data_IF_998841742853
#
_entry.id   IF_998841742853
#
_cell.length_a   1.000
_cell.length_b   1.000
_cell.length_c   1.000
_cell.angle_alpha   90.00
_cell.angle_beta   90.00
_cell.angle_gamma   90.00
#
_symmetry.space_group_name_H-M   'P 1'
#
loop_
_entity.id
_entity.type
_entity.pdbx_description
1 polymer ?
#
# COMPACT_ATOMS: atom_id res chain seq x y z
N UNK A 1 -38.37 12.27 -15.06
CA UNK A 1 -36.80 13.49 -14.77
C UNK A 1 -36.52 14.25 -15.79
N UNK A 2 -36.20 15.44 -15.37
CA UNK A 2 -36.24 16.78 -16.34
C UNK A 2 -34.98 16.73 -16.63
N UNK A 3 -34.61 17.47 -18.09
CA UNK A 3 -33.17 18.16 -18.14
C UNK A 3 -33.22 19.61 -18.13
N UNK A 4 -32.17 20.55 -18.11
CA UNK A 4 -32.10 21.69 -18.17
C UNK A 4 -31.84 21.76 -19.53
N UNK A 5 -32.49 22.83 -20.39
CA UNK A 5 -32.19 23.21 -21.97
C UNK A 5 -31.86 24.60 -21.97
N UNK A 6 -30.83 25.09 -22.67
CA UNK A 6 -30.94 26.53 -22.76
C UNK A 6 -30.73 27.09 -24.23
N UNK A 7 -31.84 28.06 -24.72
CA UNK A 7 -31.87 27.94 -26.10
C UNK A 7 -31.05 29.30 -26.70
N UNK A 8 -30.49 29.33 -27.84
CA UNK A 8 -30.17 30.28 -28.78
C UNK A 8 -29.99 31.57 -28.26
N UNK A 9 -30.88 32.17 -28.29
CA UNK A 9 -31.14 33.61 -27.83
C UNK A 9 -30.39 34.30 -26.36
N UNK A 10 -29.59 33.40 -25.44
CA UNK A 10 -28.79 33.54 -24.54
C UNK A 10 -28.12 34.55 -24.70
N UNK A 11 -28.78 35.67 -23.39
CA UNK A 11 -28.00 36.77 -23.29
C UNK A 11 -26.53 36.91 -22.67
N UNK A 12 -26.27 35.76 -22.00
CA UNK A 12 -25.31 35.63 -20.69
C UNK A 12 -25.31 36.76 -19.62
N UNK A 13 -26.85 36.62 -18.92
CA UNK A 13 -26.78 37.63 -18.21
C UNK A 13 -26.03 36.75 -16.55
N UNK A 14 -26.18 35.72 -16.37
CA UNK A 14 -25.22 34.91 -15.81
C UNK A 14 -25.92 34.46 -14.42
N UNK A 15 -27.27 34.89 -14.31
CA UNK A 15 -28.02 34.19 -13.24
C UNK A 15 -28.16 33.01 -13.13
N UNK A 16 -28.14 32.14 -14.27
CA UNK A 16 -28.22 30.55 -13.87
C UNK A 16 -26.67 29.85 -13.51
N UNK A 17 -25.85 30.44 -13.60
CA UNK A 17 -24.72 30.39 -13.71
C UNK A 17 -24.16 30.01 -11.94
N UNK A 18 -25.23 30.15 -11.25
CA UNK A 18 -25.08 29.88 -9.11
C UNK A 18 -25.28 28.01 -9.58
N UNK A 19 -25.71 27.79 -10.33
CA UNK A 19 -26.26 26.26 -10.65
C UNK A 19 -24.88 25.97 -11.38
N UNK A 20 -23.80 25.53 -11.10
CA UNK A 20 -22.74 24.97 -11.45
C UNK A 20 -22.72 23.37 -11.70
N UNK A 21 -23.93 22.91 -11.29
CA UNK A 21 -23.77 21.30 -11.44
C UNK A 21 -24.64 20.78 -12.56
N UNK A 22 -25.29 21.86 -13.26
CA UNK A 22 -26.21 21.92 -14.22
C UNK A 22 -25.99 22.57 -15.67
N UNK A 23 -25.42 23.74 -15.50
CA UNK A 23 -25.11 24.86 -16.42
C UNK A 23 -23.56 25.78 -16.46
N UNK A 24 -23.50 25.40 -17.39
CA UNK A 24 -21.99 26.11 -17.83
C UNK A 24 -21.98 26.99 -18.49
N UNK A 25 -20.81 27.90 -18.31
CA UNK A 25 -20.06 29.34 -19.38
C UNK A 25 -19.77 29.16 -20.26
N UNK A 26 -19.90 29.69 -21.41
CA UNK A 26 -19.25 28.84 -22.61
C UNK A 26 -18.31 30.34 -22.53
N UNK A 27 -17.17 30.08 -23.95
CA UNK A 27 -16.13 31.00 -24.16
C UNK A 27 -16.68 32.25 -24.81
N UNK A 28 -17.89 32.64 -25.31
CA UNK A 28 -18.51 33.21 -25.72
C UNK A 28 -19.56 34.27 -24.31
N UNK A 29 -19.54 34.21 -23.61
CA UNK A 29 -20.01 34.51 -21.97
C UNK A 29 -21.47 33.92 -21.97
N UNK A 30 -22.10 32.82 -22.76
CA UNK A 30 -23.61 32.69 -22.84
C UNK A 30 -23.36 30.90 -22.04
N UNK A 31 -24.62 31.46 -21.38
CA UNK A 31 -24.69 30.15 -20.55
C UNK A 31 -25.54 28.92 -21.67
N UNK A 32 -24.57 27.43 -21.12
CA UNK A 32 -25.06 26.25 -21.60
C UNK A 32 -25.27 25.14 -20.67
N UNK A 33 -26.56 24.47 -21.11
CA UNK A 33 -26.52 23.15 -20.32
C UNK A 33 -25.57 21.93 -20.54
N UNK A 34 -24.90 21.04 -19.55
CA UNK A 34 -24.10 20.85 -19.47
C UNK A 34 -24.57 19.40 -20.08
N UNK A 35 -24.84 18.99 -21.19
CA UNK A 35 -25.26 17.77 -21.81
C UNK A 35 -24.74 16.48 -20.95
N UNK A 36 -26.48 16.07 -20.99
CA UNK A 36 -26.45 14.50 -20.00
C UNK A 36 -26.85 14.70 -18.74
N UNK A 37 -26.64 15.57 -18.03
CA UNK A 37 -26.63 15.86 -16.83
C UNK A 37 -28.64 15.66 -16.11
N UNK A 38 -29.05 15.05 -15.62
CA UNK A 38 -30.12 14.78 -15.40
C UNK A 38 -30.59 16.00 -14.00
N UNK A 39 -31.40 16.46 -13.84
CA UNK A 39 -31.97 17.62 -12.74
C UNK A 39 -33.28 16.05 -11.62
N UNK A 40 -31.80 16.00 -10.36
CA UNK A 40 -32.39 15.42 -9.48
C UNK A 40 -33.63 15.98 -8.77
N UNK A 41 -34.56 15.49 -8.30
CA UNK A 41 -35.67 15.69 -7.46
C UNK A 41 -35.54 16.71 -6.28
N UNK A 42 -34.16 16.68 -5.88
CA UNK A 42 -33.69 18.15 -4.82
C UNK A 42 -33.50 19.09 -5.17
N UNK A 43 -32.70 19.26 -6.39
CA UNK A 43 -32.20 20.15 -7.09
C UNK A 43 -33.25 21.32 -8.50
N UNK A 44 -35.13 20.29 -8.36
CA UNK A 44 -36.21 20.85 -9.13
C UNK A 44 -36.35 22.01 -9.18
N UNK A 45 -36.56 22.35 -7.62
CA UNK A 45 -37.32 23.40 -6.72
C UNK A 45 -36.03 24.94 -7.03
N UNK A 46 -34.85 24.78 -6.93
CA UNK A 46 -33.90 25.68 -7.51
C UNK A 46 -33.96 26.00 -8.86
N UNK A 47 -34.15 25.17 -9.59
CA UNK A 47 -34.05 25.20 -11.10
C UNK A 47 -35.37 26.35 -11.92
N UNK A 48 -36.13 25.31 -11.13
CA UNK A 48 -38.07 26.20 -11.57
C UNK A 48 -37.65 27.66 -11.05
N UNK A 49 -36.87 27.69 -10.11
CA UNK A 49 -36.70 29.42 -9.68
C UNK A 49 -35.94 30.21 -10.40
N UNK A 50 -34.59 29.73 -11.14
CA UNK A 50 -34.12 29.90 -12.10
C UNK A 50 -34.78 30.43 -13.17
N UNK A 51 -35.21 29.13 -13.51
CA UNK A 51 -36.24 29.31 -14.89
C UNK A 51 -37.43 30.59 -15.45
N UNK A 52 -37.79 30.62 -13.96
CA UNK A 52 -38.60 31.68 -13.64
C UNK A 52 -38.05 33.55 -13.65
N UNK A 53 -36.90 33.01 -13.44
CA UNK A 53 -36.08 34.77 -13.22
C UNK A 53 -35.31 34.62 -14.46
N UNK A 54 -35.09 33.87 -15.66
CA UNK A 54 -34.42 33.79 -16.95
C UNK A 54 -34.81 35.40 -17.64
N UNK A 55 -34.62 36.44 -17.52
CA UNK A 55 -34.94 37.56 -18.43
C UNK A 55 -35.86 38.12 -19.70
N UNK A 56 -35.00 36.65 -20.34
CA UNK A 56 -35.18 36.17 -21.71
C UNK A 56 -35.89 35.04 -21.50
N UNK A 57 -36.43 34.35 -21.22
CA UNK A 57 -37.06 32.81 -20.55
C UNK A 57 -36.52 31.94 -21.95
N UNK A 58 -35.07 32.51 -21.71
CA UNK A 58 -34.49 30.84 -22.84
C UNK A 58 -34.08 29.58 -21.89
N UNK A 59 -33.74 29.48 -20.88
CA UNK A 59 -33.77 28.43 -19.54
C UNK A 59 -35.17 27.45 -19.50
N UNK A 60 -34.92 26.30 -19.94
CA UNK A 60 -36.03 25.30 -20.05
C UNK A 60 -36.04 24.50 -18.80
N UNK A 61 -37.04 23.98 -18.67
CA UNK A 61 -36.96 22.38 -17.70
C UNK A 61 -38.19 21.44 -18.72
N UNK A 62 -37.64 21.01 -19.88
CA UNK A 62 -38.46 19.63 -20.53
C UNK A 62 -38.16 18.66 -19.83
N UNK A 63 -39.47 18.02 -19.75
CA UNK A 63 -39.95 16.81 -19.12
C UNK A 63 -39.26 15.74 -20.51
N UNK A 64 -38.74 14.48 -19.99
CA UNK A 64 -37.99 13.77 -20.90
C UNK A 64 -39.48 13.33 -21.87
N UNK A 65 -40.46 13.98 -22.73
CA UNK A 65 -40.32 13.62 -23.73
C UNK A 65 -39.56 12.85 -24.79
N UNK A 66 -39.92 11.37 -25.14
CA UNK A 66 -38.94 10.33 -26.54
C UNK A 66 -39.19 11.56 -27.76
N UNK A 67 -38.57 12.84 -27.62
CA UNK A 67 -38.31 13.39 -28.75
C UNK A 67 -36.23 12.68 -29.13
N UNK A 68 -37.12 12.13 -30.46
CA UNK A 68 -35.38 11.64 -30.73
C UNK A 68 -34.28 12.43 -30.70
N UNK A 69 -33.50 12.28 -29.51
CA UNK A 69 -31.99 12.78 -29.56
C UNK A 69 -31.38 12.55 -30.96
N UNK A 70 -30.96 13.46 -31.88
CA UNK A 70 -30.22 13.30 -33.30
C UNK A 70 -29.77 11.36 -33.03
N UNK A 71 -29.78 10.75 -33.85
CA UNK A 71 -29.17 9.66 -33.62
C UNK A 71 -27.53 9.59 -33.54
N UNK A 72 -27.12 10.25 -34.60
CA UNK A 72 -25.78 10.89 -34.13
C UNK A 72 -25.09 11.34 -32.83
N UNK A 73 -25.88 12.23 -32.49
CA UNK A 73 -25.35 12.68 -31.11
C UNK A 73 -25.32 11.40 -29.65
N UNK A 74 -26.59 10.79 -30.17
CA UNK A 74 -26.64 9.49 -29.13
C UNK A 74 -25.36 8.63 -29.29
N UNK A 75 -24.99 8.21 -30.77
CA UNK A 75 -23.45 7.80 -30.93
C UNK A 75 -22.51 7.93 -30.35
N UNK A 76 -21.98 9.51 -31.09
CA UNK A 76 -21.40 10.15 -30.39
C UNK A 76 -21.20 10.17 -28.71
N UNK A 77 -22.14 10.39 -28.06
CA UNK A 77 -21.93 9.99 -26.67
C UNK A 77 -21.58 9.53 -26.26
N UNK A 78 -22.20 7.92 -26.57
CA UNK A 78 -21.89 6.45 -26.05
C UNK A 78 -20.50 5.90 -26.50
N UNK A 79 -19.97 6.46 -27.96
CA UNK A 79 -18.57 6.53 -28.15
C UNK A 79 -17.72 7.52 -27.34
N UNK A 80 -18.20 8.04 -26.91
CA UNK A 80 -17.21 8.83 -25.52
C UNK A 80 -17.34 7.90 -24.38
N UNK A 81 -18.21 8.00 -24.37
CA UNK A 81 -18.20 7.27 -22.52
C UNK A 81 -17.51 5.59 -22.82
N UNK A 82 -17.77 5.41 -24.06
CA UNK A 82 -17.01 3.73 -24.31
C UNK A 82 -15.18 3.88 -24.19
N UNK A 83 -14.63 5.72 -24.83
CA UNK A 83 -13.56 6.05 -24.80
C UNK A 83 -12.89 6.12 -23.33
N UNK A 84 -13.92 6.97 -22.64
CA UNK A 84 -13.41 6.81 -21.14
C UNK A 84 -13.39 5.60 -20.55
N UNK A 85 -13.65 4.88 -21.13
CA UNK A 85 -13.27 3.18 -20.15
C UNK A 85 -12.15 2.54 -21.04
N UNK A 86 -12.21 3.04 -22.32
CA UNK A 86 -10.63 2.52 -23.13
C UNK A 86 -9.56 3.36 -22.49
N UNK A 87 -9.77 4.06 -22.35
CA UNK A 87 -8.59 5.45 -22.12
C UNK A 87 -8.15 5.16 -20.48
N UNK A 88 -8.73 4.75 -19.42
CA UNK A 88 -8.79 4.07 -18.44
C UNK A 88 -8.47 3.09 -17.95
N UNK A 89 -8.84 1.88 -19.32
CA UNK A 89 -7.95 0.68 -19.02
C UNK A 89 -6.33 0.42 -19.79
N UNK A 90 -6.26 1.45 -20.98
CA UNK A 90 -5.63 1.42 -21.37
C UNK A 90 -4.07 2.46 -20.47
N UNK A 91 -4.39 3.21 -20.01
CA UNK A 91 -3.58 3.68 -18.47
C UNK A 91 -3.50 3.24 -17.67
N UNK A 92 -4.46 2.61 -17.33
CA UNK A 92 -4.44 1.56 -15.85
C UNK A 92 -3.21 1.01 -15.44
N UNK A 93 -2.61 1.46 -14.43
CA UNK A 93 -0.90 0.58 -13.96
C UNK A 93 -1.08 0.85 -12.75
N UNK A 94 -1.03 0.35 -11.96
CA UNK A 94 -0.02 -0.07 -10.39
C UNK A 94 0.68 0.84 -10.01
N UNK A 95 0.68 1.93 -8.96
CA UNK A 95 1.81 1.87 -8.76
C UNK A 95 2.71 1.04 -8.22
N UNK A 96 3.86 0.82 -8.28
CA UNK A 96 4.89 -0.08 -7.48
C UNK A 96 5.47 0.21 -6.71
N UNK A 97 5.20 -0.48 -5.05
CA UNK A 97 5.53 0.16 -3.82
C UNK A 97 7.09 -0.07 -3.96
N UNK A 98 8.17 0.86 -3.51
CA UNK A 98 9.48 1.15 -3.63
C UNK A 98 9.33 0.35 -2.13
N UNK A 99 10.16 -1.10 -2.57
CA UNK A 99 10.42 -1.99 -1.51
C UNK A 99 11.87 -1.72 -1.02
N UNK A 100 12.34 -1.44 0.43
CA UNK A 100 13.28 -1.20 0.72
C UNK A 100 13.78 -2.13 1.61
N UNK A 101 14.66 -2.83 1.32
CA UNK A 101 15.28 -3.79 2.08
C UNK A 101 15.51 -4.13 3.53
N UNK A 102 15.81 -2.51 3.94
CA UNK A 102 15.61 -1.95 5.43
C UNK A 102 14.55 -2.10 6.08
N UNK A 103 14.19 -2.92 6.92
CA UNK A 103 13.10 -3.03 7.30
C UNK A 103 12.48 -1.66 8.69
N UNK A 104 14.37 -1.03 8.77
CA UNK A 104 13.92 0.02 9.82
C UNK A 104 14.03 -0.68 11.56
N UNK A 105 14.15 -2.22 11.90
CA UNK A 105 14.28 -2.55 13.11
C UNK A 105 15.59 -2.22 14.19
N UNK A 106 15.30 -1.44 15.04
CA UNK A 106 16.78 -1.12 16.12
C UNK A 106 17.13 -2.22 17.04
N UNK A 107 18.36 -2.34 17.41
CA UNK A 107 18.77 -3.20 18.62
C UNK A 107 18.02 -3.00 19.57
N UNK A 108 16.78 -1.93 19.73
CA UNK A 108 15.72 -2.14 20.69
C UNK A 108 14.87 -3.03 20.50
N UNK A 109 14.70 -3.36 19.04
CA UNK A 109 13.50 -4.66 18.93
C UNK A 109 13.53 -6.27 19.30
N UNK A 110 15.13 -6.19 19.54
CA UNK A 110 15.93 -7.53 19.67
C UNK A 110 16.07 -7.82 21.21
N UNK A 111 14.95 -9.45 21.40
CA UNK A 111 14.69 -9.28 22.82
C UNK A 111 16.61 -9.93 23.40
N UNK A 112 17.48 -9.48 22.98
CA UNK A 112 18.69 -9.11 23.65
C UNK A 112 18.88 -9.34 25.71
N UNK A 113 19.60 -10.10 26.14
CA UNK A 113 19.88 -10.09 27.21
C UNK A 113 20.73 -8.88 27.89
N UNK A 114 20.66 -8.25 28.47
CA UNK A 114 21.83 -7.50 29.41
C UNK A 114 22.46 -7.22 30.44
N UNK A 115 21.78 -8.11 31.33
CA UNK A 115 22.02 -8.58 32.38
C UNK A 115 23.12 -9.57 32.21
N UNK A 116 24.23 -8.69 33.17
CA UNK A 116 25.28 -9.59 33.81
C UNK A 116 25.53 -9.48 35.43
N UNK A 117 25.74 -10.96 36.24
CA UNK A 117 25.69 -10.51 37.60
C UNK A 117 26.88 -9.74 37.56
N UNK A 118 26.59 -9.00 38.93
CA UNK A 118 27.96 -8.26 38.77
C UNK A 118 28.49 -9.23 39.99
N UNK A 119 30.21 -9.51 39.09
CA UNK A 119 30.46 -10.67 39.87
C UNK A 119 32.29 -9.61 40.21
N UNK A 120 32.70 -9.97 40.98
CA UNK A 120 34.34 -9.69 41.01
C UNK A 120 35.46 -10.59 40.91
N UNK A 121 36.01 -10.51 40.29
CA UNK A 121 37.08 -11.64 39.86
C UNK A 121 38.60 -11.50 40.24
N UNK A 122 39.44 -12.58 40.70
CA UNK A 122 40.93 -12.48 41.06
C UNK A 122 41.44 -12.46 40.42
N UNK A 123 41.54 -11.97 38.90
CA UNK A 123 41.99 -12.18 37.99
C UNK A 123 41.44 -11.37 36.63
N UNK A 124 42.21 -11.19 35.71
CA UNK A 124 41.74 -10.63 34.21
C UNK A 124 41.36 -11.62 33.56
N UNK A 125 41.93 -13.02 33.77
CA UNK A 125 41.89 -13.94 32.74
C UNK A 125 40.87 -14.77 33.11
N UNK A 126 40.20 -14.29 34.96
CA UNK A 126 39.09 -15.15 35.41
C UNK A 126 38.00 -14.58 34.87
N UNK A 127 37.66 -13.01 34.92
CA UNK A 127 36.76 -12.19 34.47
C UNK A 127 36.49 -12.30 32.58
N UNK A 128 37.61 -12.22 32.11
CA UNK A 128 38.02 -12.35 30.37
C UNK A 128 37.07 -13.99 30.11
N UNK A 129 37.30 -15.12 30.65
CA UNK A 129 36.71 -16.18 30.80
C UNK A 129 34.96 -16.40 31.33
N UNK A 130 34.77 -15.49 32.32
CA UNK A 130 33.42 -15.77 33.18
C UNK A 130 32.29 -15.11 31.75
N UNK A 131 33.27 -13.41 31.11
CA UNK A 131 32.32 -12.36 30.30
C UNK A 131 32.16 -13.71 28.73
N UNK A 132 33.06 -14.23 28.13
CA UNK A 132 32.96 -14.61 27.07
C UNK A 132 32.03 -16.25 27.24
N UNK A 133 32.00 -16.63 28.50
CA UNK A 133 31.41 -17.86 28.75
C UNK A 133 29.46 -17.50 28.72
N UNK A 134 29.74 -16.32 29.81
CA UNK A 134 28.10 -15.78 29.85
C UNK A 134 28.00 -15.31 28.34
N UNK A 135 28.31 -14.38 27.49
CA UNK A 135 28.67 -13.87 26.13
C UNK A 135 28.37 -15.32 25.36
N UNK A 136 29.43 -15.71 24.94
CA UNK A 136 28.61 -17.12 24.40
C UNK A 136 27.43 -18.24 24.33
N UNK A 137 26.71 -18.55 25.40
CA UNK A 137 25.84 -18.97 26.13
C UNK A 137 24.33 -18.23 25.52
N UNK A 138 24.55 -16.72 25.29
CA UNK A 138 23.45 -16.04 25.31
C UNK A 138 23.50 -15.67 23.74
N UNK A 139 24.47 -15.58 23.19
CA UNK A 139 24.90 -15.14 21.47
C UNK A 139 25.08 -16.42 20.66
N UNK A 140 25.80 -17.33 21.27
CA UNK A 140 25.97 -17.99 20.27
C UNK A 140 24.60 -19.84 20.58
N UNK A 141 23.87 -19.18 21.51
CA UNK A 141 22.55 -20.39 21.57
C UNK A 141 21.77 -20.72 20.40
N UNK A 142 21.89 -21.13 19.66
CA UNK A 142 20.81 -21.74 17.95
C UNK A 142 19.17 -21.61 18.64
N UNK A 143 18.97 -21.96 19.71
CA UNK A 143 17.46 -22.22 20.23
C UNK A 143 17.35 -20.17 20.78
N UNK A 144 17.76 -19.56 21.13
CA UNK A 144 17.55 -17.91 21.16
C UNK A 144 17.73 -17.23 19.64
N UNK A 145 18.79 -17.47 19.40
CA UNK A 145 19.04 -16.80 17.69
C UNK A 145 17.70 -17.43 16.14
N UNK A 146 17.51 -18.77 16.50
CA UNK A 146 16.15 -18.99 15.84
C UNK A 146 14.76 -18.40 16.24
N UNK A 147 14.14 -17.99 17.90
CA UNK A 147 13.42 -17.43 17.84
C UNK A 147 13.72 -16.11 17.58
N UNK A 148 14.81 -15.21 17.85
CA UNK A 148 14.94 -13.90 17.02
C UNK A 148 14.62 -13.73 15.89
N UNK A 149 15.25 -14.45 14.98
CA UNK A 149 15.43 -14.79 13.35
C UNK A 149 13.43 -14.43 13.19
N UNK A 150 13.24 -15.94 14.11
CA UNK A 150 11.34 -15.89 13.52
C UNK A 150 10.47 -15.12 13.92
N UNK A 151 10.84 -14.26 14.98
CA UNK A 151 9.90 -12.93 15.73
C UNK A 151 10.08 -11.99 14.51
N UNK A 152 11.36 -11.74 14.32
CA UNK A 152 11.73 -10.42 13.56
C UNK A 152 11.01 -10.60 11.77
N UNK A 153 11.02 -11.85 11.45
CA UNK A 153 10.81 -12.23 10.22
C UNK A 153 8.89 -12.14 9.85
N UNK A 154 8.56 -12.63 11.44
CA UNK A 154 6.89 -12.57 11.52
C UNK A 154 6.33 -10.78 11.63
N UNK A 155 6.75 -10.04 12.31
CA UNK A 155 6.91 -8.71 12.21
C UNK A 155 6.80 -8.30 11.11
N UNK A 156 8.09 -8.34 10.31
CA UNK A 156 7.77 -8.01 8.85
C UNK A 156 7.04 -8.63 7.89
N UNK A 157 6.76 -9.50 7.54
CA UNK A 157 5.35 -10.31 7.25
C UNK A 157 4.16 -9.01 7.38
N UNK A 158 3.94 -9.47 8.72
CA UNK A 158 2.84 -8.45 9.44
C UNK A 158 2.83 -7.22 8.99
N UNK A 159 3.89 -6.53 9.07
CA UNK A 159 4.15 -5.20 9.19
C UNK A 159 4.25 -4.63 7.72
N UNK A 160 5.06 -5.34 6.41
CA UNK A 160 5.24 -4.56 5.68
C UNK A 160 4.78 -5.42 4.30
N UNK A 161 4.62 -6.77 4.34
CA UNK A 161 3.90 -7.59 3.22
C UNK A 161 2.25 -7.67 3.54
N UNK A 162 1.66 -7.46 5.02
CA UNK A 162 0.29 -7.89 4.60
C UNK A 162 -0.55 -7.06 3.74
N UNK A 163 -0.28 -5.92 3.52
CA UNK A 163 -1.26 -5.34 2.65
C UNK A 163 -1.66 -6.16 1.68
N UNK A 164 -0.40 -6.61 0.46
CA UNK A 164 -0.40 -7.33 -0.07
C UNK A 164 -1.05 -8.94 -0.91
N UNK A 165 -1.63 -9.42 0.71
CA UNK A 165 -1.79 -10.70 0.93
C UNK A 165 -3.13 -10.73 1.16
N UNK A 166 -3.71 -9.22 1.88
CA UNK A 166 -4.98 -9.24 1.90
C UNK A 166 -5.73 -9.47 1.47
N UNK A 167 -7.17 -10.03 1.50
CA UNK A 167 -8.10 -10.27 0.67
C UNK A 167 -8.71 -8.57 -0.29
N UNK A 168 -8.36 -8.37 -1.51
CA UNK A 168 -8.54 -7.38 -2.29
C UNK A 168 -10.24 -6.31 -2.24
N UNK A 169 -11.50 -6.80 -1.24
CA UNK A 169 -12.27 -6.48 -0.44
C UNK A 169 -12.16 -5.54 1.11
N UNK A 170 -10.89 -5.91 1.26
CA UNK A 170 -10.24 -5.39 2.36
C UNK A 170 -9.67 -4.22 2.25
N UNK A 171 -10.18 -2.78 3.47
CA UNK A 171 -10.03 -1.51 3.45
C UNK A 171 -8.12 -1.48 3.12
N UNK A 172 -7.74 -2.65 3.79
CA UNK A 172 -6.25 -2.27 4.33
C UNK A 172 -5.38 -3.06 2.94
N UNK A 173 -6.23 -3.82 2.34
CA UNK A 173 -5.58 -4.49 1.10
C UNK A 173 -4.93 -3.43 0.27
N UNK A 174 -3.63 -3.30 -0.46
CA UNK A 174 -3.28 -2.74 -1.58
C UNK A 174 -4.13 -2.43 -2.28
N UNK A 175 -4.47 -3.46 -3.01
CA UNK A 175 -5.98 -3.87 -4.17
C UNK A 175 -6.98 -3.09 -4.14
N UNK A 176 -7.37 -2.51 -2.96
CA UNK A 176 -8.83 -1.85 -2.48
C UNK A 176 -8.94 -0.69 -3.57
N UNK A 177 -8.13 0.20 -3.14
CA UNK A 177 -7.97 1.53 -3.94
C UNK A 177 -8.02 1.17 -5.62
N UNK A 178 -7.59 0.61 -5.66
CA UNK A 178 -7.80 0.53 -7.61
C UNK A 178 -9.44 -0.08 -7.55
N UNK A 179 -9.71 -1.26 -6.82
CA UNK A 179 -10.97 -1.78 -7.20
C UNK A 179 -11.90 -0.69 -6.71
N UNK A 180 -11.65 -0.10 -5.79
CA UNK A 180 -12.94 1.76 -5.74
C UNK A 180 -12.33 2.27 -6.88
N UNK A 181 -11.03 2.34 -7.72
CA UNK A 181 -11.37 3.40 -8.94
C UNK A 181 -12.12 2.93 -10.09
N UNK A 182 -11.90 1.44 -10.07
CA UNK A 182 -12.29 0.94 -11.11
C UNK A 182 -14.19 0.83 -11.02
N UNK A 183 -14.58 0.88 -9.64
CA UNK A 183 -16.57 0.72 -9.89
C UNK A 183 -16.91 2.35 -9.32
N UNK A 184 -15.91 3.58 -9.62
CA UNK A 184 -16.75 4.49 -9.18
C UNK A 184 -16.83 4.85 -10.97
N UNK A 185 -15.52 4.53 -11.91
CA UNK A 185 -15.50 4.51 -12.69
C UNK A 185 -17.44 3.89 -13.49
N UNK A 186 -16.73 2.54 -13.16
CA UNK A 186 -18.17 1.53 -13.23
C UNK A 186 -19.91 2.79 -13.05
N UNK A 187 -19.83 3.13 -11.85
CA UNK A 187 -21.16 3.60 -11.40
C UNK A 187 -20.98 5.21 -12.30
N UNK A 188 -20.17 5.68 -12.49
CA UNK A 188 -20.08 7.32 -13.43
C UNK A 188 -20.91 6.52 -14.71
N UNK A 189 -20.47 5.76 -15.14
CA UNK A 189 -20.67 5.33 -16.77
C UNK A 189 -22.23 4.68 -16.48
N UNK A 190 -22.67 4.02 -15.91
CA UNK A 190 -23.78 3.56 -15.77
C UNK A 190 -25.21 4.79 -14.96
N UNK A 191 -24.75 5.32 -14.70
CA UNK A 191 -25.52 6.99 -14.07
C UNK A 191 -25.71 7.48 -15.72
N UNK A 192 -25.02 7.27 -16.34
CA UNK A 192 -25.02 8.27 -17.44
C UNK A 192 -26.13 7.47 -19.04
N UNK A 193 -26.13 6.16 -18.44
CA UNK A 193 -26.16 5.07 -19.87
C UNK A 193 -27.86 5.47 -20.37
N UNK A 194 -28.01 5.21 -19.32
CA UNK A 194 -29.96 5.56 -19.95
C UNK A 194 -29.75 6.81 -21.44
N UNK A 195 -29.15 8.05 -20.92
CA UNK A 195 -29.06 9.44 -21.47
C UNK A 195 -28.76 9.07 -22.84
N UNK A 196 -27.37 8.05 -22.86
CA UNK A 196 -26.98 8.19 -24.28
C UNK A 196 -27.47 6.60 -25.26
N UNK A 197 -28.16 5.87 -24.40
CA UNK A 197 -28.52 4.51 -24.92
C UNK A 197 -30.19 4.56 -24.93
N UNK A 198 -31.29 4.86 -24.75
CA UNK A 198 -32.59 4.77 -24.04
C UNK A 198 -33.21 4.41 -24.92
N UNK A 199 -32.97 4.00 -25.61
CA UNK A 199 -33.84 2.17 -26.57
C UNK A 199 -33.34 1.18 -26.13
N UNK A 200 -32.16 1.22 -25.76
CA UNK A 200 -31.73 -0.12 -24.90
C UNK A 200 -31.92 -0.58 -23.64
N UNK A 201 -32.48 -1.59 -22.82
CA UNK A 201 -32.33 -1.81 -21.78
C UNK A 201 -31.29 -1.31 -20.82
N UNK A 202 -31.42 -0.86 -19.63
CA UNK A 202 -30.35 -0.89 -18.82
C UNK A 202 -29.19 -1.60 -18.09
N UNK A 203 -28.21 -2.09 -18.64
CA UNK A 203 -27.40 -2.65 -17.79
C UNK A 203 -27.89 -3.15 -16.27
N UNK A 204 -28.24 -4.41 -15.71
CA UNK A 204 -28.56 -4.70 -14.49
C UNK A 204 -27.72 -3.97 -13.38
N UNK A 205 -28.46 -3.81 -11.94
CA UNK A 205 -27.29 -2.99 -10.78
C UNK A 205 -26.03 -3.73 -10.70
N UNK A 206 -26.13 -5.19 -10.67
CA UNK A 206 -24.81 -5.64 -10.75
C UNK A 206 -23.75 -5.66 -11.45
N UNK A 207 -23.95 -4.78 -13.15
CA UNK A 207 -23.19 -4.27 -13.94
C UNK A 207 -21.61 -3.63 -13.61
N UNK A 208 -22.38 -2.58 -12.48
CA UNK A 208 -21.34 -1.82 -11.65
C UNK A 208 -19.93 -2.60 -10.98
N UNK A 209 -20.75 -3.43 -10.55
CA UNK A 209 -19.75 -4.49 -9.51
C UNK A 209 -18.54 -4.97 -10.40
N UNK A 210 -16.93 -4.40 -9.86
CA UNK A 210 -15.58 -5.15 -10.42
C UNK A 210 -15.20 -5.90 -8.95
N UNK A 211 -14.70 -7.26 -9.02
CA UNK A 211 -13.64 -7.15 -7.71
C UNK A 211 -13.18 -8.22 -8.35
N UNK A 212 -11.62 -7.23 -8.55
CA UNK A 212 -10.41 -8.10 -9.22
C UNK A 212 -9.38 -8.45 -7.86
N UNK A 213 -9.49 -9.61 -7.68
CA UNK A 213 -8.07 -10.63 -6.94
C UNK A 213 -7.26 -10.42 -7.53
N UNK A 214 -5.86 -10.34 -6.85
CA UNK A 214 -4.45 -10.68 -7.85
C UNK A 214 -4.35 -12.17 -7.61
N UNK A 215 -4.70 -12.37 -8.67
CA UNK A 215 -4.50 -14.13 -8.97
C UNK A 215 -3.04 -14.66 -8.39
N UNK A 216 -2.12 -14.19 -7.27
CA UNK A 216 -1.46 -15.38 -6.97
C UNK A 216 -1.40 -16.67 -6.55
N UNK A 217 -0.86 -17.58 -7.38
CA UNK A 217 -1.35 -19.13 -7.17
C UNK A 217 -1.20 -18.96 -6.00
N UNK A 218 -2.03 -20.09 -5.32
CA UNK A 218 -1.85 -20.70 -3.84
C UNK A 218 -0.43 -20.96 -3.14
N UNK A 219 0.25 -21.57 -3.91
CA UNK A 219 1.49 -21.00 -4.02
C UNK A 219 2.65 -20.40 -3.76
N UNK A 220 2.25 -18.92 -4.58
CA UNK A 220 2.80 -18.02 -4.08
C UNK A 220 2.55 -17.23 -3.00
N UNK A 221 1.63 -17.18 -2.21
CA UNK A 221 1.26 -16.79 -1.20
C UNK A 221 1.73 -17.90 -0.05
N UNK A 222 1.34 -19.31 -0.12
CA UNK A 222 1.67 -19.89 0.72
C UNK A 222 3.41 -19.96 0.62
N UNK A 223 4.10 -19.78 -0.40
CA UNK A 223 5.67 -19.63 -0.36
C UNK A 223 5.80 -18.63 0.49
N UNK A 224 4.93 -17.36 0.29
CA UNK A 224 5.48 -15.68 1.18
C UNK A 224 5.46 -16.06 2.49
N UNK A 225 3.87 -17.38 2.92
CA UNK A 225 3.89 -17.70 4.44
C UNK A 225 5.18 -18.72 4.89
N UNK A 226 5.82 -19.66 4.10
CA UNK A 226 6.18 -20.58 4.31
C UNK A 226 7.92 -21.19 4.03
N UNK A 227 7.95 -20.31 2.43
CA UNK A 227 9.04 -20.73 2.22
C UNK A 227 9.79 -18.45 2.03
N UNK A 228 9.28 -18.11 2.49
CA UNK A 228 10.71 -16.78 2.43
C UNK A 228 12.05 -17.85 3.10
N UNK A 229 13.58 -17.51 2.31
CA UNK A 229 14.49 -18.17 2.27
C UNK A 229 15.11 -18.94 3.79
N UNK A 230 14.78 -20.17 3.51
CA UNK A 230 14.27 -20.90 4.55
C UNK A 230 15.37 -20.70 5.97
N UNK A 231 14.86 -20.53 7.00
CA UNK A 231 15.67 -19.82 8.32
C UNK A 231 17.00 -21.22 8.47
N UNK A 232 17.47 -21.84 8.10
CA UNK A 232 18.54 -22.35 7.64
C UNK A 232 19.35 -21.41 6.91
N UNK A 233 19.46 -20.72 5.80
CA UNK A 233 20.43 -20.15 4.93
C UNK A 233 20.33 -18.83 5.47
N UNK A 234 19.16 -18.47 6.57
CA UNK A 234 19.23 -16.81 6.90
C UNK A 234 19.96 -17.40 8.42
N UNK A 235 20.06 -18.20 8.60
CA UNK A 235 20.50 -18.29 10.29
C UNK A 235 22.12 -18.96 9.42
N UNK A 236 22.36 -19.52 8.62
CA UNK A 236 23.74 -19.44 8.25
C UNK A 236 24.58 -17.54 7.75
N UNK A 237 23.32 -16.94 7.01
CA UNK A 237 23.69 -15.79 6.74
C UNK A 237 24.17 -15.19 8.51
N UNK A 238 23.29 -15.02 8.99
CA UNK A 238 23.13 -14.66 10.61
C UNK A 238 24.79 -15.09 11.28
N UNK A 239 24.75 -16.93 10.94
CA UNK A 239 26.30 -17.05 11.81
C UNK A 239 27.51 -16.50 11.05
N UNK A 240 27.38 -15.73 9.76
CA UNK A 240 28.70 -15.81 8.84
C UNK A 240 29.17 -14.51 9.35
N UNK A 241 27.39 -13.79 9.40
CA UNK A 241 27.69 -12.02 10.32
C UNK A 241 28.16 -11.99 11.52
N UNK A 242 28.14 -12.91 12.34
CA UNK A 242 28.57 -13.19 13.91
C UNK A 242 30.06 -14.08 14.00
N UNK A 243 30.38 -14.75 13.13
CA UNK A 243 31.33 -14.99 12.68
C UNK A 243 32.96 -14.15 12.06
N UNK A 244 32.92 -13.93 12.84
CA UNK A 244 35.08 -13.28 12.80
C UNK A 244 35.75 -14.44 12.33
N UNK A 245 36.43 -14.40 11.04
CA UNK A 245 37.92 -15.17 11.09
C UNK A 245 38.73 -15.64 12.07
N UNK A 246 38.82 -14.32 13.23
CA UNK A 246 39.16 -14.74 14.73
C UNK A 246 38.44 -15.39 15.61
N UNK A 247 40.07 -15.83 16.57
CA UNK A 247 39.12 -16.83 17.75
C UNK A 247 38.39 -15.75 18.65
N UNK A 248 38.01 -14.37 18.33
CA UNK A 248 37.52 -13.48 19.23
C UNK A 248 36.61 -11.94 18.51
N UNK A 249 35.71 -12.52 18.05
CA UNK A 249 35.15 -10.99 17.05
C UNK A 249 34.68 -9.40 17.68
N UNK A 250 34.87 -10.23 19.03
CA UNK A 250 34.31 -8.42 19.84
C UNK A 250 35.18 -8.17 20.96
N UNK A 251 36.19 -8.62 21.19
CA UNK A 251 37.20 -8.57 21.88
C UNK A 251 37.88 -6.73 22.14
N UNK A 252 37.12 -6.49 20.97
CA UNK A 252 37.54 -4.74 20.92
C UNK A 252 35.90 -3.64 22.18
N UNK A 253 35.17 -4.68 22.17
CA UNK A 253 33.64 -4.12 22.45
C UNK A 253 33.81 -3.89 23.28
N UNK A 254 34.47 -4.81 25.00
CA UNK A 254 34.79 -4.64 26.02
C UNK A 254 35.85 -4.18 26.85
N UNK A 255 35.61 -3.79 27.48
CA UNK A 255 36.85 -3.30 28.70
C UNK A 255 36.72 -3.96 29.90
N UNK A 256 37.52 -4.58 30.82
CA UNK A 256 36.90 -5.36 32.16
C UNK A 256 38.41 -4.34 32.96
N UNK A 257 37.66 -3.98 33.89
CA UNK A 257 38.48 -2.99 34.72
C UNK A 257 38.90 -3.18 35.85
N UNK A 258 40.52 -3.05 36.11
CA UNK A 258 40.93 -3.88 37.60
C UNK A 258 40.88 -2.53 38.62
N UNK A 259 39.57 -2.98 39.63
CA UNK A 259 39.18 -2.01 40.85
C UNK A 259 40.78 -2.05 41.73
N UNK A 260 41.08 -1.49 41.78
CA UNK A 260 42.43 -0.89 43.16
C UNK A 260 42.27 -0.03 43.77
N UNK A 261 41.41 -1.80 44.95
CA UNK A 261 41.66 -1.26 46.05
C UNK A 261 43.31 -0.63 46.96
N UNK A 262 43.44 0.61 47.83
CA UNK A 262 44.37 0.95 47.36
C UNK A 262 45.00 0.22 49.22
N UNK A 263 44.98 -1.11 49.35
CA UNK A 263 45.55 -1.83 50.44
C UNK A 263 47.16 -2.03 50.67
N UNK A 264 47.80 -1.31 51.43
CA UNK A 264 49.00 -0.81 51.08
C UNK A 264 50.20 -2.69 51.59
N UNK A 265 50.88 -2.22 51.27
CA UNK A 265 52.54 -3.06 51.21
C UNK A 265 52.27 -4.27 51.69
N UNK A 266 51.33 -5.21 51.36
CA UNK A 266 50.71 -6.65 51.33
C UNK A 266 50.18 -6.61 50.42
N UNK A 267 50.34 -6.93 49.39
CA UNK A 267 49.08 -7.72 48.21
C UNK A 267 47.80 -6.94 48.06
N UNK A 268 47.92 -6.19 46.61
CA UNK A 268 47.13 -5.60 45.73
C UNK A 268 46.41 -7.12 45.65
N UNK A 269 44.96 -7.18 45.98
CA UNK A 269 44.15 -8.30 45.24
C UNK A 269 43.36 -7.42 44.47
N UNK A 270 44.17 -6.92 43.30
CA UNK A 270 43.35 -6.35 41.94
C UNK A 270 41.91 -7.41 42.20
N UNK A 271 40.86 -6.68 41.77
CA UNK A 271 39.63 -7.01 41.95
C UNK A 271 39.06 -6.80 40.32
N UNK A 272 39.11 -7.58 39.60
CA UNK A 272 38.55 -6.95 38.27
C UNK A 272 36.84 -6.85 38.25
N UNK A 273 36.62 -5.79 37.39
CA UNK A 273 35.12 -5.92 37.11
C UNK A 273 34.64 -5.97 35.71
N UNK A 274 33.43 -6.70 35.15
CA UNK A 274 33.37 -5.87 33.49
C UNK A 274 32.11 -4.85 33.58
N UNK A 275 32.76 -4.02 33.21
CA UNK A 275 32.31 -2.58 32.56
C UNK A 275 31.28 -2.16 31.66
N UNK A 276 31.15 -3.05 30.91
CA UNK A 276 31.05 -3.11 29.46
C UNK A 276 30.49 -3.69 28.75
N UNK A 277 29.81 -4.83 29.41
CA UNK A 277 29.00 -6.05 29.10
C UNK A 277 27.86 -5.47 27.87
N UNK A 278 27.28 -4.53 28.34
CA UNK A 278 26.11 -3.64 27.66
C UNK A 278 26.48 -3.50 25.94
N UNK A 279 27.54 -2.53 26.24
CA UNK A 279 28.34 -2.16 24.72
C UNK A 279 29.08 -3.61 23.94
N UNK A 280 29.28 -4.39 24.46
CA UNK A 280 29.60 -5.73 23.93
C UNK A 280 27.88 -6.25 23.38
N UNK A 281 26.87 -6.43 23.80
CA UNK A 281 25.55 -6.76 23.37
C UNK A 281 25.07 -6.17 21.98
N UNK A 282 25.57 -4.44 22.23
CA UNK A 282 24.92 -3.58 21.43
C UNK A 282 25.52 -3.81 19.80
N UNK A 283 27.43 -4.32 20.40
CA UNK A 283 27.47 -4.55 18.69
C UNK A 283 27.20 -5.75 18.24
N UNK A 284 26.81 -6.92 19.01
CA UNK A 284 26.29 -8.25 18.49
C UNK A 284 25.17 -8.30 17.90
N UNK A 285 24.14 -6.82 18.92
CA UNK A 285 22.58 -6.88 18.07
C UNK A 285 22.82 -5.87 16.96
N UNK A 286 24.05 -5.01 16.51
CA UNK A 286 24.39 -4.36 15.34
C UNK A 286 24.51 -5.59 14.05
N UNK A 287 25.48 -6.36 14.14
CA UNK A 287 25.88 -7.23 13.65
C UNK A 287 24.82 -7.94 13.21
N UNK A 288 23.84 -8.69 14.14
CA UNK A 288 22.06 -9.20 14.19
C UNK A 288 21.47 -8.71 13.13
N UNK A 289 21.42 -7.39 13.51
CA UNK A 289 20.48 -6.69 12.76
C UNK A 289 21.01 -6.49 11.26
N UNK A 290 22.38 -6.68 10.98
CA UNK A 290 23.11 -6.28 9.63
C UNK A 290 22.79 -7.66 8.48
N UNK A 291 23.07 -8.95 9.68
CA UNK A 291 22.41 -10.59 8.53
C UNK A 291 21.12 -10.45 8.86
N UNK A 292 20.10 -9.83 9.30
CA UNK A 292 18.59 -9.95 8.62
C UNK A 292 18.17 -8.94 8.15
N UNK A 293 18.47 -7.70 7.97
CA UNK A 293 18.71 -7.19 7.20
C UNK A 293 19.13 -7.18 5.82
N UNK A 294 20.62 -8.12 5.52
CA UNK A 294 21.02 -8.76 4.26
C UNK A 294 20.19 -10.07 4.03
N UNK A 295 19.59 -10.61 4.82
CA UNK A 295 18.91 -11.92 4.56
C UNK A 295 16.98 -11.64 3.99
N UNK A 296 16.87 -10.47 4.50
CA UNK A 296 15.15 -9.77 3.66
C UNK A 296 15.98 -9.36 2.33
N UNK A 297 16.86 -8.68 2.07
CA UNK A 297 17.29 -8.01 0.83
C UNK A 297 17.59 -9.32 -0.26
N UNK A 298 17.99 -10.87 0.22
CA UNK A 298 18.05 -11.81 -0.94
C UNK A 298 16.92 -12.65 -0.76
N UNK A 299 15.73 -12.85 0.63
CA UNK A 299 14.84 -13.00 0.21
C UNK A 299 13.91 -12.51 -0.36
N UNK A 300 13.69 -11.26 -0.90
CA UNK A 300 13.39 -10.59 -1.37
C UNK A 300 13.91 -10.60 -2.97
N UNK A 301 13.65 -11.44 -3.77
CA UNK A 301 13.45 -10.67 -5.12
C UNK A 301 12.65 -10.71 -5.50
N UNK A 302 12.31 -9.18 -4.94
CA UNK A 302 11.18 -8.47 -5.40
C UNK A 302 10.58 -8.90 -6.56
N UNK A 303 11.83 -8.48 -7.88
CA UNK A 303 11.32 -8.25 -9.39
C UNK A 303 11.15 -9.66 -9.80
N UNK A 304 10.68 -10.96 -8.76
CA UNK A 304 10.32 -12.21 -9.57
C UNK A 304 8.96 -12.43 -8.48
N UNK A 305 8.97 -12.38 -7.72
CA UNK A 305 8.07 -12.57 -6.40
C UNK A 305 6.50 -11.49 -6.96
N UNK A 306 6.91 -10.55 -6.72
CA UNK A 306 6.04 -9.27 -6.16
C UNK A 306 5.66 -8.94 -8.32
N UNK A 307 6.35 -8.78 -9.18
CA UNK A 307 5.90 -8.56 -10.04
C UNK A 307 5.14 -9.17 -10.93
N UNK A 308 4.96 -10.47 -10.47
CA UNK A 308 4.04 -11.49 -11.35
C UNK A 308 2.72 -11.16 -11.01
N UNK A 309 2.66 -11.07 -9.54
CA UNK A 309 1.50 -10.77 -8.93
C UNK A 309 0.83 -9.54 -9.84
N UNK A 310 1.49 -8.39 -9.17
CA UNK A 310 1.15 -7.02 -9.98
C UNK A 310 1.20 -7.31 -11.80
N UNK A 311 1.72 -7.82 -12.66
CA UNK A 311 1.71 -7.80 -13.58
C UNK A 311 0.46 -8.33 -13.93
N UNK A 312 0.14 -9.18 -13.23
CA UNK A 312 -1.07 -10.42 -13.53
C UNK A 312 -2.44 -9.37 -12.72
N UNK A 313 -2.34 -8.72 -11.99
CA UNK A 313 -3.63 -7.74 -11.38
C UNK A 313 -3.79 -6.90 -12.31
N UNK A 314 -2.60 -6.05 -12.99
CA UNK A 314 -2.75 -5.28 -14.14
C UNK A 314 -3.76 -5.70 -15.09
N UNK A 315 -3.17 -7.24 -15.69
CA UNK A 315 -3.57 -7.61 -16.95
C UNK A 315 -5.21 -7.91 -16.75
N UNK A 316 -5.67 -8.71 -15.06
CA UNK A 316 -7.01 -8.80 -15.30
C UNK A 316 -8.10 -7.95 -14.75
N UNK A 317 -7.42 -6.86 -14.32
CA UNK A 317 -8.05 -5.67 -14.19
C UNK A 317 -8.45 -5.10 -15.88
N UNK A 318 -7.49 -4.97 -16.75
CA UNK A 318 -8.21 -4.79 -18.03
C UNK A 318 -9.07 -5.48 -18.77
N UNK A 319 -8.51 -6.76 -18.12
CA UNK A 319 -9.53 -7.63 -19.09
C UNK A 319 -10.91 -7.91 -18.55
N UNK A 320 -10.89 -7.12 -17.41
CA UNK A 320 -12.44 -6.98 -16.49
C UNK A 320 -12.77 -5.82 -16.89
N UNK A 321 -12.69 -5.01 -17.34
CA UNK A 321 -12.82 -3.22 -17.74
C UNK A 321 -13.03 -3.99 -19.34
N UNK A 322 -12.26 -4.69 -19.88
CA UNK A 322 -12.74 -4.99 -21.63
C UNK A 322 -14.08 -5.74 -21.51
N UNK A 323 -14.16 -6.85 -20.65
CA UNK A 323 -15.35 -7.54 -20.46
C UNK A 323 -16.79 -6.74 -20.65
N UNK A 324 -16.67 -5.30 -19.64
CA UNK A 324 -17.76 -4.57 -19.19
C UNK A 324 -18.11 -3.80 -20.50
N UNK A 325 -17.03 -3.01 -21.14
CA UNK A 325 -16.62 -2.69 -22.48
C UNK A 325 -18.13 -3.61 -23.55
N UNK A 326 -17.45 -5.08 -24.18
CA UNK A 326 -18.08 -5.85 -24.48
C UNK A 326 -19.47 -5.90 -24.72
N UNK A 327 -19.98 -6.06 -23.00
CA UNK A 327 -21.12 -6.23 -22.43
C UNK A 327 -22.25 -4.78 -23.27
N UNK A 328 -21.85 -3.86 -22.85
CA UNK A 328 -21.98 -1.98 -23.41
C UNK A 328 -22.21 -2.16 -25.15
N UNK A 329 -21.21 -2.41 -25.70
CA UNK A 329 -21.39 -2.88 -27.27
C UNK A 329 -22.37 -4.06 -27.83
N UNK A 330 -22.40 -4.93 -27.29
CA UNK A 330 -23.74 -6.14 -27.51
C UNK A 330 -25.01 -5.08 -27.59
N UNK A 331 -25.19 -4.39 -26.45
CA UNK A 331 -26.64 -3.96 -26.40
C UNK A 331 -26.79 -2.41 -28.02
#
# INVERSE_FOLDING_TARGET
MKRVIIGEKCIGCGICLHNKKYIEETTDGIARAIPGMMVTDKDLPDLEEIERICPIHELHLSPLKKETADSRVLSESKERLLEEMRDFRDHFKLKRPEFHPDPGYDITDLPLDYDYPEETFSSWDDADEALRKCFKNHVYDEDIRSMMTRQILARYKAERLSAYYLPADNPWSYFYEYNKEAQDLLGAVYARWDAVSPDESDPPESWKEILVSPSADETCFSDFETSAWGMDDLEETVEDSVRSSSDEPYSHAYEIKELKEDTGFFRSNGAYVIDQYKALVDEYGKDLIQGINEGISKDIKFDDMFKKVFDTYERDMKHAIDEKIKELEKK
#
